data_IF_578834827201
#
_entry.id   IF_578834827201
#
_cell.length_a   1.000
_cell.length_b   1.000
_cell.length_c   1.000
_cell.angle_alpha   90.00
_cell.angle_beta   90.00
_cell.angle_gamma   90.00
#
_symmetry.space_group_name_H-M   'P 1'
#
loop_
_entity.id
_entity.type
_entity.pdbx_description
1 polymer ?
#
# COMPACT_ATOMS: atom_id res chain seq x y z
N UNK A 1 -4.22 21.43 -2.89
CA UNK A 1 -4.74 21.38 -4.40
C UNK A 1 -3.99 20.39 -5.22
N UNK A 2 -2.43 20.50 -5.18
CA UNK A 2 -1.49 19.79 -6.07
C UNK A 2 -1.85 17.80 -5.56
N UNK A 3 -1.36 17.84 -4.61
CA UNK A 3 -1.57 16.61 -3.68
C UNK A 3 -2.89 15.95 -4.71
N UNK A 4 -4.26 16.65 -4.51
CA UNK A 4 -5.51 15.98 -5.83
C UNK A 4 -4.87 15.92 -6.90
N UNK A 5 -4.06 16.15 -8.00
CA UNK A 5 -3.88 16.04 -9.06
C UNK A 5 -2.64 15.09 -9.23
N UNK A 6 -1.58 15.22 -8.38
CA UNK A 6 -0.49 13.93 -8.50
C UNK A 6 -1.03 13.15 -8.48
N UNK A 7 -2.54 12.39 -7.26
CA UNK A 7 -2.80 11.11 -7.78
C UNK A 7 -3.78 10.70 -8.32
N UNK A 8 -4.70 11.86 -9.22
CA UNK A 8 -5.18 11.18 -10.27
C UNK A 8 -4.28 10.29 -11.35
N UNK A 9 -3.11 10.80 -11.67
CA UNK A 9 -2.24 10.10 -12.68
C UNK A 9 -1.70 8.62 -12.38
N UNK A 10 -1.55 8.44 -10.78
CA UNK A 10 -1.78 6.89 -10.28
C UNK A 10 -2.74 5.83 -10.86
N UNK A 11 -3.60 6.14 -11.00
CA UNK A 11 -4.93 5.42 -11.72
C UNK A 11 -4.48 4.57 -13.22
N UNK A 12 -2.99 4.86 -13.56
CA UNK A 12 -3.24 4.67 -15.07
C UNK A 12 -2.47 3.41 -15.37
N UNK A 13 -2.91 2.46 -14.34
CA UNK A 13 -1.30 1.10 -14.75
C UNK A 13 -2.00 -0.07 -14.04
N UNK A 14 -2.10 -1.19 -14.98
CA UNK A 14 -3.05 -2.39 -14.89
C UNK A 14 -2.78 -3.46 -14.56
N UNK A 15 -1.41 -3.64 -13.83
CA UNK A 15 -1.06 -4.97 -13.88
C UNK A 15 -0.09 -5.38 -12.21
N UNK A 16 -0.09 -4.43 -11.41
CA UNK A 16 0.06 -4.89 -10.56
C UNK A 16 -0.75 -4.28 -9.09
N UNK A 17 -1.40 -5.34 -7.93
CA UNK A 17 -1.13 -5.60 -6.91
C UNK A 17 -0.72 -4.20 -5.79
N UNK A 18 0.39 -3.99 -6.15
CA UNK A 18 1.12 -2.43 -5.80
C UNK A 18 0.02 -1.35 -6.04
N UNK A 19 -0.52 -1.00 -7.13
CA UNK A 19 -0.63 -0.16 -7.18
C UNK A 19 -2.20 0.37 -7.13
N UNK A 20 -3.12 -0.89 -6.52
CA UNK A 20 -4.09 -0.54 -5.82
C UNK A 20 -3.73 -0.25 -4.36
N UNK A 21 -2.66 -0.69 -3.49
CA UNK A 21 -1.59 0.16 -2.27
C UNK A 21 -1.86 1.58 -2.58
N UNK A 22 -1.31 1.60 -3.97
CA UNK A 22 -0.94 3.35 -4.04
C UNK A 22 -2.17 4.29 -4.27
N UNK A 23 -3.08 3.34 -4.95
CA UNK A 23 -4.29 4.28 -4.67
C UNK A 23 -5.51 4.32 -3.53
N UNK A 24 -5.28 3.41 -2.66
CA UNK A 24 -5.68 3.48 -0.91
C UNK A 24 -5.01 4.29 -0.61
N UNK A 25 -3.73 4.41 -0.38
CA UNK A 25 -2.64 5.57 0.19
C UNK A 25 -3.11 7.23 -0.49
N UNK A 26 -3.37 7.16 -1.84
CA UNK A 26 -3.60 8.35 -2.63
C UNK A 26 -5.24 9.19 -1.63
N UNK A 27 -6.54 7.77 -2.07
CA UNK A 27 -7.07 8.07 -1.39
C UNK A 27 -7.10 8.40 0.27
N UNK A 28 -6.26 8.14 1.06
CA UNK A 28 -6.52 8.33 2.40
C UNK A 28 -5.56 9.87 2.35
N UNK A 29 -4.71 10.09 1.68
CA UNK A 29 -4.30 11.13 1.62
C UNK A 29 -5.48 12.63 1.38
N UNK A 30 -6.37 12.35 0.34
CA UNK A 30 -7.01 12.92 0.02
C UNK A 30 -8.46 13.54 0.85
N UNK A 31 -8.43 12.15 1.54
CA UNK A 31 -9.71 12.32 2.63
C UNK A 31 -8.66 13.15 4.15
N UNK A 32 -7.64 13.00 4.35
CA UNK A 32 -6.99 14.24 5.31
C UNK A 32 -7.19 15.32 4.61
N UNK A 33 -6.96 15.45 3.45
CA UNK A 33 -6.88 17.04 3.29
C UNK A 33 -8.25 17.67 3.31
N UNK A 34 -9.16 16.94 2.70
CA UNK A 34 -10.72 17.06 2.62
C UNK A 34 -11.20 16.65 3.87
N UNK A 35 -11.19 16.19 4.88
CA UNK A 35 -12.02 15.36 6.18
C UNK A 35 -11.37 15.75 7.67
N UNK A 36 -9.79 15.98 7.30
CA UNK A 36 -9.12 16.05 8.09
C UNK A 36 -8.18 14.82 8.84
N UNK A 37 -7.32 14.88 9.46
CA UNK A 37 -6.47 13.79 9.89
C UNK A 37 -7.48 12.74 11.12
N UNK A 38 -8.07 13.27 11.73
CA UNK A 38 -8.90 11.81 12.79
C UNK A 38 -9.89 10.92 11.75
N UNK A 39 -10.73 12.07 10.50
CA UNK A 39 -11.00 11.15 9.28
C UNK A 39 -10.53 9.91 8.75
N UNK A 40 -9.23 10.41 8.22
CA UNK A 40 -7.95 9.53 7.41
C UNK A 40 -7.47 8.38 8.41
N UNK A 41 -7.29 8.81 9.75
CA UNK A 41 -7.00 7.44 10.53
C UNK A 41 -8.00 6.43 11.11
N UNK A 42 -9.34 6.88 10.81
CA UNK A 42 -10.56 6.08 11.04
C UNK A 42 -10.16 5.33 9.77
N UNK A 43 -10.43 5.83 8.25
CA UNK A 43 -10.43 4.81 7.16
C UNK A 43 -9.28 3.76 6.94
N UNK A 44 -8.22 4.67 7.74
CA UNK A 44 -6.81 3.54 7.77
C UNK A 44 -7.15 2.17 9.14
N UNK A 45 -8.12 2.71 9.77
CA UNK A 45 -8.52 1.67 11.28
C UNK A 45 -9.42 1.25 10.38
N UNK A 46 -10.33 1.64 9.43
CA UNK A 46 -11.29 0.36 9.05
C UNK A 46 -10.44 -0.67 7.95
N UNK A 47 -9.51 0.32 7.36
CA UNK A 47 -8.56 -1.01 6.34
C UNK A 47 -8.20 -2.23 7.30
N UNK A 48 -7.11 -1.35 8.27
CA UNK A 48 -6.55 -2.49 8.96
C UNK A 48 -7.57 -3.66 9.33
N UNK A 49 -8.70 -3.34 10.29
CA UNK A 49 -9.71 -4.46 10.03
C UNK A 49 -10.44 -5.34 8.75
N UNK A 50 -10.43 -4.86 7.78
CA UNK A 50 -10.47 -5.50 6.47
C UNK A 50 -9.40 -6.17 6.35
N UNK A 51 -8.39 -5.43 6.61
CA UNK A 51 -6.73 -6.95 5.86
C UNK A 51 -7.01 -7.54 7.14
N UNK A 52 -7.10 -7.89 8.66
CA UNK A 52 -7.24 -8.80 9.14
C UNK A 52 -8.12 -9.80 9.12
N UNK A 53 -9.55 -9.25 8.65
CA UNK A 53 -10.50 -10.52 8.47
C UNK A 53 -10.13 -11.10 6.93
N UNK A 54 -9.23 -10.30 5.95
CA UNK A 54 -8.85 -11.35 5.28
C UNK A 54 -7.78 -12.27 5.60
N UNK A 55 -7.41 -12.19 6.38
CA UNK A 55 -5.75 -13.03 7.44
C UNK A 55 -6.75 -14.04 7.27
N UNK A 56 -7.74 -13.92 8.28
CA UNK A 56 -8.54 -15.31 8.53
C UNK A 56 -9.26 -15.99 7.59
N UNK A 57 -9.36 -15.38 6.42
CA UNK A 57 -10.38 -15.87 5.46
C UNK A 57 -9.46 -16.61 4.87
N UNK A 58 -8.50 -16.70 4.75
CA UNK A 58 -7.20 -16.59 3.77
C UNK A 58 -5.82 -18.00 4.63
N UNK A 59 -6.81 -17.82 5.97
CA UNK A 59 -5.78 -18.82 7.04
C UNK A 59 -5.49 -19.88 6.19
N UNK A 60 -6.44 -20.66 5.34
CA UNK A 60 -5.67 -22.40 4.62
C UNK A 60 -5.27 -22.50 3.90
N UNK A 61 -5.37 -20.85 3.29
CA UNK A 61 -4.40 -20.78 1.70
C UNK A 61 -4.17 -19.40 1.62
N UNK A 62 -2.86 -18.99 2.52
CA UNK A 62 -2.04 -17.87 2.68
C UNK A 62 -1.16 -17.12 1.32
N UNK A 63 -0.96 -18.00 0.37
CA UNK A 63 -0.57 -17.82 -0.92
C UNK A 63 -1.43 -16.01 -1.47
N UNK A 64 -2.83 -16.25 -0.75
CA UNK A 64 -3.58 -14.40 -1.21
C UNK A 64 -3.78 -13.50 -0.68
N UNK A 65 -2.26 -13.81 0.91
CA UNK A 65 -2.14 -12.81 1.49
C UNK A 65 -0.95 -11.79 1.15
N UNK A 66 -0.01 -12.49 0.33
CA UNK A 66 0.85 -11.70 -0.34
C UNK A 66 0.41 -10.85 -1.14
N UNK A 67 1.31 -9.76 -1.28
CA UNK A 67 1.37 -8.49 -2.10
C UNK A 67 1.62 -8.79 -3.50
N UNK A 68 2.38 -10.23 -3.35
CA UNK A 68 2.79 -10.59 -5.24
C UNK A 68 2.66 -11.77 -4.81
N UNK A 69 1.16 -12.48 -5.07
CA UNK A 69 1.02 -13.67 -5.32
C UNK A 69 0.97 -14.56 -6.37
N UNK A 70 0.86 -15.67 -6.50
CA UNK A 70 1.31 -16.64 -7.60
C UNK A 70 0.00 -17.33 -8.06
N UNK A 71 -0.48 -16.26 -9.46
CA UNK A 71 -1.75 -16.02 -10.29
C UNK A 71 -1.88 -17.36 -11.18
N UNK A 72 -0.76 -18.03 -11.17
CA UNK A 72 -0.91 -18.88 -12.64
C UNK A 72 -1.99 -20.03 -12.04
N UNK A 73 -2.76 -20.51 -13.07
CA UNK A 73 -3.75 -20.96 -12.94
C UNK A 73 -5.31 -20.99 -11.96
N UNK A 74 -5.27 -19.56 -11.94
CA UNK A 74 -6.10 -19.22 -10.41
C UNK A 74 -7.25 -18.50 -11.16
N UNK A 75 -8.12 -18.74 -10.69
CA UNK A 75 -9.63 -17.96 -11.07
C UNK A 75 -9.00 -16.57 -10.50
N UNK A 76 -9.32 -14.91 -11.06
CA UNK A 76 -9.24 -14.19 -10.56
C UNK A 76 -10.42 -14.06 -9.54
N UNK A 77 -11.44 -14.32 -9.80
CA UNK A 77 -13.04 -14.42 -9.15
C UNK A 77 -12.87 -14.73 -7.21
N UNK A 78 -11.86 -16.34 -7.48
CA UNK A 78 -11.47 -16.78 -5.98
C UNK A 78 -10.79 -15.94 -5.51
N UNK A 79 -9.55 -15.25 -5.65
CA UNK A 79 -8.41 -14.66 -5.15
C UNK A 79 -8.67 -13.19 -4.71
N UNK A 80 -10.08 -12.45 -5.33
CA UNK A 80 -10.41 -11.10 -5.13
C UNK A 80 -10.66 -10.44 -3.49
N UNK A 81 -10.11 -9.68 -3.32
CA UNK A 81 -9.94 -9.53 -1.95
C UNK A 81 -9.23 -7.85 -1.54
N UNK A 82 -9.54 -7.85 -0.12
CA UNK A 82 -8.95 -6.38 -0.04
C UNK A 82 -7.47 -6.39 0.24
N UNK A 83 -6.63 -7.41 0.41
CA UNK A 83 -5.02 -7.91 0.73
C UNK A 83 -4.44 -6.81 -0.31
N UNK A 84 -4.65 -7.03 -1.44
CA UNK A 84 -3.76 -5.62 -2.59
C UNK A 84 -3.82 -4.05 -1.84
N UNK A 85 -5.23 -3.70 -1.73
CA UNK A 85 -5.60 -2.38 -1.18
C UNK A 85 -4.95 -1.89 -0.03
N UNK A 86 -5.16 -2.71 0.88
CA UNK A 86 -5.10 -2.91 2.58
C UNK A 86 -3.46 -2.81 2.74
N UNK A 87 -3.41 -4.00 2.24
CA UNK A 87 -1.84 -4.70 2.71
C UNK A 87 -0.38 -3.55 1.72
N UNK A 88 -1.14 -3.27 0.79
CA UNK A 88 -0.41 -2.25 -0.20
C UNK A 88 -0.06 -0.93 0.19
N UNK A 89 -1.15 -0.32 1.16
CA UNK A 89 -1.41 0.91 1.78
C UNK A 89 -0.70 0.64 3.20
N UNK A 90 -0.49 -0.65 3.78
CA UNK A 90 -0.06 -0.71 5.04
C UNK A 90 1.76 -0.26 4.62
N UNK A 91 2.16 -1.21 3.30
CA UNK A 91 3.76 -1.11 2.86
C UNK A 91 4.40 0.31 2.33
N UNK A 92 3.39 1.21 1.53
CA UNK A 92 3.48 2.35 2.01
C UNK A 92 3.59 3.61 2.99
N UNK A 93 2.56 3.07 3.93
CA UNK A 93 2.68 3.88 4.82
C UNK A 93 3.76 3.64 5.61
N UNK A 94 4.22 2.14 6.02
CA UNK A 94 5.40 1.97 6.59
C UNK A 94 6.84 2.81 5.79
N UNK A 95 6.65 2.69 4.85
CA UNK A 95 7.91 3.51 3.85
C UNK A 95 8.06 5.24 4.06
N UNK A 96 6.64 5.73 4.60
CA UNK A 96 6.57 7.08 5.27
C UNK A 96 6.80 7.15 6.09
N UNK A 97 6.59 6.02 7.12
CA UNK A 97 6.98 6.25 8.85
C UNK A 97 8.25 6.17 9.01
N UNK A 98 8.96 5.52 7.88
CA UNK A 98 10.60 5.71 8.14
C UNK A 98 11.41 6.59 7.23
N UNK A 99 11.17 7.49 6.11
CA UNK A 99 11.66 8.22 5.50
C UNK A 99 11.01 9.61 5.96
N UNK A 100 9.72 10.00 6.93
CA UNK A 100 9.10 10.86 7.17
C UNK A 100 8.25 11.29 5.85
N UNK A 101 6.84 12.33 5.74
CA UNK A 101 6.23 12.48 5.05
C UNK A 101 6.85 13.50 3.87
N UNK A 102 7.83 14.66 4.30
CA UNK A 102 7.60 15.13 3.26
C UNK A 102 8.76 14.66 1.95
N UNK A 103 9.88 13.66 2.37
CA UNK A 103 10.63 12.92 1.77
C UNK A 103 9.84 12.13 1.01
N UNK A 104 8.83 11.36 1.77
CA UNK A 104 7.79 10.05 1.08
C UNK A 104 7.03 11.11 -0.28
N UNK A 105 6.96 12.10 0.04
CA UNK A 105 5.98 12.95 -1.12
C UNK A 105 6.86 13.32 -2.39
N UNK A 106 8.38 14.00 -2.00
CA UNK A 106 8.93 13.97 -3.21
C UNK A 106 9.66 12.83 -4.09
N UNK A 107 9.66 11.62 -2.79
CA UNK A 107 9.73 10.28 -3.91
C UNK A 107 8.42 9.99 -4.80
N UNK A 108 6.74 10.12 -4.35
CA UNK A 108 6.27 9.54 -4.73
C UNK A 108 6.31 10.82 -6.07
N UNK A 109 6.10 12.37 -5.85
CA UNK A 109 6.63 12.69 -6.72
C UNK A 109 7.35 12.41 -8.29
N UNK A 110 8.69 11.94 -7.80
CA UNK A 110 9.75 11.40 -8.89
C UNK A 110 8.99 10.02 -9.44
N UNK A 111 8.48 9.48 -8.90
CA UNK A 111 7.60 8.46 -9.09
C UNK A 111 7.13 8.39 -10.28
N UNK A 112 5.94 9.24 -9.77
CA UNK A 112 4.70 9.52 -10.86
C UNK A 112 5.84 10.03 -12.24
N UNK A 113 6.32 11.20 -12.01
CA UNK A 113 7.23 11.54 -13.00
C UNK A 113 7.75 10.88 -14.31
N UNK A 114 8.66 9.99 -13.56
CA UNK A 114 9.20 8.69 -14.00
C UNK A 114 8.21 7.90 -15.13
N UNK A 115 7.19 7.55 -14.17
CA UNK A 115 6.24 6.41 -14.84
C UNK A 115 4.84 6.49 -15.18
N UNK A 116 5.11 7.64 -14.73
CA UNK A 116 3.46 8.27 -16.03
C UNK A 116 3.28 7.55 -17.47
N UNK A 117 1.90 7.33 -17.75
CA UNK A 117 1.64 6.38 -18.84
C UNK A 117 2.88 5.36 -19.42
N UNK A 118 3.08 4.41 -18.03
CA UNK A 118 4.16 3.52 -18.25
C UNK A 118 3.37 2.36 -17.33
N UNK A 119 3.10 0.76 -18.08
CA UNK A 119 3.09 -0.56 -17.14
C UNK A 119 4.48 -0.68 -16.50
N UNK A 120 4.41 -1.00 -15.01
CA UNK A 120 5.58 -1.16 -14.81
C UNK A 120 5.58 -2.50 -13.54
N UNK A 121 5.86 -3.44 -13.22
CA UNK A 121 6.59 -4.33 -12.44
C UNK A 121 6.54 -4.19 -10.88
N UNK A 122 6.74 -5.19 -10.29
CA UNK A 122 6.90 -5.19 -8.57
C UNK A 122 8.41 -4.48 -8.70
N UNK A 123 8.85 -5.30 -9.23
CA UNK A 123 10.53 -5.91 -9.64
C UNK A 123 11.31 -3.67 -9.84
N UNK A 124 10.61 -3.38 -11.03
CA UNK A 124 11.02 -2.16 -11.52
C UNK A 124 10.66 -0.74 -10.41
N UNK A 125 9.16 -1.66 -9.60
CA UNK A 125 9.04 -0.63 -8.37
C UNK A 125 10.00 -0.44 -7.18
N UNK A 126 10.61 -1.55 -6.80
CA UNK A 126 11.46 -2.02 -5.72
C UNK A 126 12.78 -1.06 -6.47
N UNK A 127 13.40 -1.63 -7.52
CA UNK A 127 14.26 -0.94 -7.63
C UNK A 127 14.35 0.52 -7.56
N UNK A 128 13.27 0.95 -8.40
CA UNK A 128 13.20 2.51 -7.91
C UNK A 128 13.38 2.91 -6.85
N UNK A 129 12.38 2.75 -5.80
CA UNK A 129 12.47 2.85 -4.80
C UNK A 129 13.45 2.34 -3.66
N UNK A 130 14.80 2.07 -4.26
CA UNK A 130 16.33 1.86 -3.39
C UNK A 130 17.16 2.38 -3.97
N UNK A 131 16.81 3.37 -5.44
CA UNK A 131 17.93 3.90 -6.26
C UNK A 131 17.45 5.52 -5.45
N UNK A 132 16.14 5.66 -5.07
CA UNK A 132 15.49 7.18 -4.48
C UNK A 132 15.41 7.22 -3.05
N UNK A 133 15.35 5.82 -2.48
CA UNK A 133 15.69 5.98 -0.87
C UNK A 133 16.72 4.99 -0.38
N UNK A 134 18.34 5.56 -0.84
CA UNK A 134 19.03 4.68 -0.43
C UNK A 134 19.06 3.99 0.85
N UNK A 135 19.33 2.39 1.23
CA UNK A 135 19.30 2.06 2.01
C UNK A 135 17.81 1.54 2.58
N UNK A 136 16.59 2.13 2.06
CA UNK A 136 15.56 1.31 2.97
C UNK A 136 15.58 0.07 2.89
N UNK A 137 16.47 -0.58 2.15
CA UNK A 137 15.90 -1.99 2.25
C UNK A 137 17.00 -2.65 3.86
N UNK A 138 17.72 -2.14 4.63
CA UNK A 138 18.17 -2.06 5.66
C UNK A 138 17.50 -1.89 6.65
N UNK A 139 16.24 -1.16 6.70
CA UNK A 139 14.92 -0.91 7.28
C UNK A 139 13.98 -1.64 7.47
N UNK A 140 13.37 -1.85 6.15
CA UNK A 140 12.13 -2.36 5.79
C UNK A 140 12.68 -3.89 5.04
N UNK A 141 12.15 -5.03 5.42
CA UNK A 141 12.05 -6.19 4.82
C UNK A 141 11.23 -6.26 3.50
N UNK A 142 12.10 -5.24 2.72
CA UNK A 142 11.21 -5.16 1.08
C UNK A 142 10.61 -6.57 0.54
N UNK A 143 11.21 -8.10 0.84
CA UNK A 143 10.83 -9.10 0.33
C UNK A 143 9.88 -9.91 1.47
N UNK A 144 9.82 -9.61 2.72
CA UNK A 144 8.64 -10.45 3.86
C UNK A 144 7.60 -8.94 3.49
N UNK A 145 7.65 -7.98 3.08
CA UNK A 145 6.36 -7.03 2.71
C UNK A 145 6.14 -7.69 1.26
N UNK A 146 6.50 -7.86 0.11
CA UNK A 146 5.89 -8.15 -1.02
C UNK A 146 5.52 -9.76 -1.11
N UNK A 147 6.63 -10.55 -0.86
CA UNK A 147 6.34 -11.96 -1.05
C UNK A 147 6.59 -13.10 0.11
N UNK A 148 6.25 -12.34 1.40
CA UNK A 148 5.85 -12.72 2.43
C UNK A 148 4.24 -12.97 2.73
N UNK A 149 3.68 -14.12 3.68
CA UNK A 149 2.50 -13.99 3.63
C UNK A 149 1.50 -13.40 5.07
N UNK A 150 0.90 -13.18 5.38
CA UNK A 150 0.19 -12.36 6.71
C UNK A 150 0.63 -10.99 6.44
N UNK A 151 0.80 -10.81 7.93
CA UNK A 151 0.27 -9.20 8.07
C UNK A 151 2.16 -9.40 8.46
N UNK A 152 2.85 -8.29 8.38
CA UNK A 152 4.58 -8.32 8.41
C UNK A 152 4.49 -7.62 9.88
N UNK A 153 5.64 -8.16 10.70
CA UNK A 153 5.28 -7.42 12.28
C UNK A 153 5.34 -6.20 12.17
N UNK A 154 6.40 -5.54 11.46
CA UNK A 154 6.25 -4.05 11.57
C UNK A 154 5.11 -3.21 11.02
N UNK A 155 4.28 -3.67 10.56
CA UNK A 155 3.33 -2.86 9.78
C UNK A 155 2.51 -2.85 11.30
N UNK A 156 1.31 -1.60 11.12
CA UNK A 156 1.27 -0.88 12.53
C UNK A 156 -0.49 -0.52 12.33
N UNK A 157 -1.28 -1.25 13.41
CA UNK A 157 -2.69 -0.83 13.74
C UNK A 157 -2.79 0.89 14.05
N UNK A 158 -3.48 1.20 13.04
CA UNK A 158 -3.61 3.07 13.72
C UNK A 158 -4.30 3.45 14.61
N UNK A 159 -3.72 4.65 15.21
CA UNK A 159 -4.23 4.33 16.63
C UNK A 159 -5.28 5.41 16.64
N UNK A 160 -6.89 5.54 16.39
CA UNK A 160 -7.99 5.84 15.86
C UNK A 160 -8.47 6.39 17.30
N UNK A 161 -8.96 6.81 18.01
CA UNK A 161 -9.45 6.98 19.33
C UNK A 161 -10.98 6.91 19.16
N UNK A 162 -11.58 7.31 17.76
CA UNK A 162 -12.89 6.78 16.93
C UNK A 162 -13.12 5.35 16.23
N UNK A 163 -11.71 4.70 16.17
CA UNK A 163 -11.69 3.47 15.67
C UNK A 163 -11.37 2.46 16.69
N UNK A 164 -11.15 2.89 17.74
CA UNK A 164 -10.89 2.14 19.01
C UNK A 164 -12.12 1.75 19.67
N UNK A 165 -13.40 2.43 19.54
CA UNK A 165 -14.73 2.62 19.79
C UNK A 165 -15.94 1.68 19.29
N UNK A 166 -15.25 1.24 17.76
CA UNK A 166 -16.37 0.45 16.93
C UNK A 166 -15.60 -0.92 16.92
#
# INVERSE_FOLDING_TARGET
>A
MYIVYLYIDILVSYCCHLIQGFTTYAERRIVEVVQGEERATLNMGIGWRGLNRMMERFKDNMEFTKLKPKMAGIDPDDVYSEVPYEKGFQFLWRIEREIGRPAFDEFLKKYIATFKFQSIDTETFLEFLKTNVPGIENKIDLHLWVEGTGIPPDAMEPDSATYKKI
#
